data_IF_368487736759
#
_entry.id   IF_368487736759
#
_cell.length_a   1.000
_cell.length_b   1.000
_cell.length_c   1.000
_cell.angle_alpha   90.00
_cell.angle_beta   90.00
_cell.angle_gamma   90.00
#
_symmetry.space_group_name_H-M   'P 1'
#
loop_
_entity.id
_entity.type
_entity.pdbx_description
1 polymer ?
#
# COMPACT_ATOMS: atom_id res chain seq x y z
N UNK A 1 15.95 23.96 -8.38
CA UNK A 1 14.29 23.55 -9.01
C UNK A 1 14.45 22.39 -10.34
N UNK A 2 15.33 23.20 -11.23
CA UNK A 2 14.91 21.96 -12.66
C UNK A 2 15.52 20.51 -12.31
N UNK A 3 16.80 20.53 -11.25
CA UNK A 3 16.62 18.95 -11.11
C UNK A 3 16.12 18.14 -10.45
N UNK A 4 15.12 18.91 -9.30
CA UNK A 4 14.00 18.38 -8.75
C UNK A 4 12.78 18.20 -9.37
N UNK A 5 12.67 18.70 -10.39
CA UNK A 5 11.67 18.69 -11.35
C UNK A 5 11.88 17.47 -11.78
N UNK A 6 12.88 17.25 -12.39
CA UNK A 6 13.31 16.00 -13.47
C UNK A 6 13.48 14.60 -12.34
N UNK A 7 13.67 14.80 -11.24
CA UNK A 7 13.67 13.60 -10.44
C UNK A 7 12.18 13.29 -9.95
N UNK A 8 11.50 13.97 -10.00
CA UNK A 8 10.14 14.05 -9.81
C UNK A 8 9.46 13.23 -10.97
N UNK A 9 9.52 14.60 -11.83
CA UNK A 9 9.18 13.80 -13.43
C UNK A 9 9.29 12.30 -13.42
N UNK A 10 10.78 11.82 -13.28
CA UNK A 10 11.57 10.33 -13.56
C UNK A 10 10.80 9.51 -12.67
N UNK A 11 11.13 10.18 -11.41
CA UNK A 11 10.40 8.59 -10.11
C UNK A 11 8.68 8.73 -10.11
N UNK A 12 8.27 9.59 -10.92
CA UNK A 12 6.46 9.71 -11.19
C UNK A 12 6.26 9.10 -12.33
N UNK A 13 6.90 9.15 -12.94
CA UNK A 13 6.50 8.29 -14.20
C UNK A 13 7.05 6.80 -14.05
N UNK A 14 7.96 6.70 -13.38
CA UNK A 14 8.33 4.99 -13.10
C UNK A 14 7.14 4.72 -11.85
N UNK A 15 6.77 5.38 -10.98
CA UNK A 15 5.77 5.16 -9.99
C UNK A 15 4.33 4.19 -11.06
N UNK A 16 3.82 5.48 -12.15
CA UNK A 16 3.01 4.77 -13.61
C UNK A 16 3.15 3.79 -14.12
N UNK A 17 4.56 3.88 -14.42
CA UNK A 17 4.81 2.39 -15.13
C UNK A 17 4.61 1.33 -14.11
N UNK A 18 5.31 1.45 -13.49
CA UNK A 18 5.34 -0.21 -12.48
C UNK A 18 3.65 0.03 -12.16
N UNK A 19 3.07 1.04 -11.53
CA UNK A 19 1.78 0.50 -11.33
C UNK A 19 1.14 0.33 -12.57
N UNK A 20 0.92 0.63 -13.51
CA UNK A 20 0.73 -0.67 -14.69
C UNK A 20 0.78 -1.71 -15.10
N UNK A 21 2.16 -2.05 -14.79
CA UNK A 21 2.70 -3.45 -14.78
C UNK A 21 2.39 -4.78 -13.98
N UNK A 22 1.81 -3.70 -12.37
CA UNK A 22 1.12 -4.66 -11.56
C UNK A 22 -0.61 -5.23 -12.35
N UNK A 23 -1.65 -4.99 -13.07
CA UNK A 23 -2.42 -4.71 -14.09
C UNK A 23 -2.41 -5.82 -14.98
N UNK A 24 -1.24 -5.46 -15.58
CA UNK A 24 -1.08 -6.45 -16.80
C UNK A 24 -0.18 -8.14 -16.36
N UNK A 25 0.28 -7.75 -15.58
CA UNK A 25 1.05 -9.07 -15.45
C UNK A 25 0.36 -10.59 -14.20
N UNK A 26 -0.20 -11.33 -15.00
CA UNK A 26 -0.51 -12.88 -14.51
C UNK A 26 0.01 -13.27 -13.44
N UNK A 27 1.60 -13.42 -13.17
CA UNK A 27 2.23 -13.94 -11.79
C UNK A 27 1.76 -12.64 -10.39
N UNK A 28 0.97 -13.26 -9.51
CA UNK A 28 0.58 -12.50 -8.35
C UNK A 28 2.39 -11.73 -7.39
N UNK A 29 3.16 -12.35 -7.92
CA UNK A 29 4.84 -12.18 -7.55
C UNK A 29 5.30 -11.14 -8.03
N UNK A 30 5.10 -11.42 -9.30
CA UNK A 30 5.57 -10.47 -10.12
C UNK A 30 4.84 -8.52 -10.08
N UNK A 31 3.76 -9.21 -9.58
CA UNK A 31 2.74 -8.40 -9.57
C UNK A 31 2.64 -7.49 -7.73
N UNK A 32 3.19 -8.30 -6.95
CA UNK A 32 3.70 -7.27 -5.85
C UNK A 32 4.65 -6.80 -5.81
N UNK A 33 5.86 -7.60 -6.85
CA UNK A 33 7.20 -7.10 -6.68
C UNK A 33 7.13 -6.03 -7.46
N UNK A 34 6.09 -5.68 -8.61
CA UNK A 34 5.76 -4.15 -9.58
C UNK A 34 5.16 -3.33 -9.00
N UNK A 35 4.67 -3.94 -7.71
CA UNK A 35 3.72 -3.16 -6.93
C UNK A 35 4.91 -2.13 -5.81
N UNK A 36 6.00 -3.39 -5.28
CA UNK A 36 7.11 -2.59 -4.03
C UNK A 36 8.00 -1.61 -5.06
N UNK A 37 8.24 -1.73 -6.37
CA UNK A 37 8.95 -0.87 -7.23
C UNK A 37 8.31 0.68 -7.09
N UNK A 38 6.98 0.04 -7.70
CA UNK A 38 6.11 1.79 -7.89
C UNK A 38 5.83 2.48 -6.57
N UNK A 39 5.71 1.89 -5.39
CA UNK A 39 5.77 2.21 -3.96
C UNK A 39 6.73 3.22 -3.29
N UNK A 40 8.16 2.68 -4.23
CA UNK A 40 9.29 2.93 -3.67
C UNK A 40 9.51 4.06 -4.46
N UNK A 41 9.13 4.44 -5.99
CA UNK A 41 9.27 5.20 -7.26
C UNK A 41 8.48 6.80 -5.79
N UNK A 42 7.63 6.00 -5.48
CA UNK A 42 6.75 7.05 -4.77
C UNK A 42 7.46 7.58 -3.60
N UNK A 43 7.85 6.45 -2.96
CA UNK A 43 8.95 7.27 -1.44
C UNK A 43 10.58 7.69 -2.28
N UNK A 44 10.86 7.77 -3.29
CA UNK A 44 11.94 8.16 -3.95
C UNK A 44 11.19 9.87 -4.48
N UNK A 45 10.28 9.73 -4.81
CA UNK A 45 9.81 11.21 -5.24
C UNK A 45 9.20 11.96 -4.17
N UNK A 46 9.28 11.43 -2.75
CA UNK A 46 9.12 12.37 -1.65
C UNK A 46 10.33 13.06 -1.06
N UNK A 47 11.68 12.07 -1.23
CA UNK A 47 12.76 12.59 -1.35
C UNK A 47 13.35 13.66 -2.02
N UNK A 48 12.71 13.50 -3.33
CA UNK A 48 12.98 14.61 -4.62
C UNK A 48 12.86 16.00 -4.02
N UNK A 49 11.61 15.55 -3.58
CA UNK A 49 10.60 16.92 -2.62
C UNK A 49 11.38 17.46 -1.61
N UNK A 50 12.03 16.85 -1.03
CA UNK A 50 12.83 17.55 0.29
C UNK A 50 12.04 17.02 1.62
N UNK A 51 10.97 15.74 1.49
CA UNK A 51 10.05 15.35 2.35
C UNK A 51 10.74 13.99 2.65
N UNK A 52 11.75 14.23 3.52
CA UNK A 52 13.26 13.09 3.77
C UNK A 52 12.39 12.04 4.80
N UNK A 53 11.88 12.17 5.91
CA UNK A 53 10.97 11.77 6.84
C UNK A 53 10.14 10.86 6.48
N UNK A 54 9.19 11.86 5.35
CA UNK A 54 8.12 10.98 5.11
C UNK A 54 8.27 9.87 3.80
N UNK A 55 9.32 10.26 3.15
CA UNK A 55 10.30 9.27 1.74
C UNK A 55 10.63 8.14 2.49
N UNK A 56 11.75 8.34 3.54
CA UNK A 56 12.08 7.07 4.35
C UNK A 56 10.75 6.09 5.04
N UNK A 57 10.25 6.36 5.26
CA UNK A 57 8.71 5.86 6.03
C UNK A 57 8.06 5.05 4.90
N UNK A 58 8.03 5.63 3.73
CA UNK A 58 7.29 5.28 2.61
C UNK A 58 7.81 3.88 2.08
N UNK A 59 9.91 4.24 2.31
CA UNK A 59 10.34 3.23 1.12
C UNK A 59 10.59 1.91 2.63
N UNK A 60 10.53 2.36 4.26
CA UNK A 60 10.83 1.24 5.05
C UNK A 60 9.58 0.47 5.28
N UNK A 61 8.41 1.23 5.30
CA UNK A 61 7.54 0.35 5.46
C UNK A 61 6.49 -0.31 3.81
N UNK A 62 6.73 0.52 3.18
CA UNK A 62 6.15 -0.41 2.03
C UNK A 62 7.78 -1.50 1.52
N UNK A 63 8.43 -1.21 1.60
CA UNK A 63 9.04 -2.23 1.41
C UNK A 63 8.78 -3.75 2.29
N UNK A 64 9.07 -3.41 3.52
CA UNK A 64 8.50 -4.45 4.46
C UNK A 64 7.18 -5.43 4.11
N UNK A 65 6.06 -4.28 3.96
CA UNK A 65 5.39 -4.98 4.06
C UNK A 65 4.73 -6.07 3.03
N UNK A 66 5.30 -5.42 1.19
CA UNK A 66 5.35 -6.01 -0.01
C UNK A 66 6.23 -7.03 0.33
N UNK A 67 7.44 -6.85 0.67
CA UNK A 67 8.06 -8.09 0.50
C UNK A 67 7.89 -9.33 1.33
N UNK A 68 7.20 -9.29 2.54
CA UNK A 68 6.63 -9.89 3.58
C UNK A 68 5.52 -10.59 2.49
N UNK A 69 4.44 -10.32 2.46
CA UNK A 69 3.54 -10.34 1.28
C UNK A 69 4.22 -10.98 0.22
N UNK A 70 4.75 -10.41 -0.24
CA UNK A 70 4.99 -11.57 -1.90
C UNK A 70 5.78 -12.96 -1.37
N UNK A 71 6.49 -12.83 -0.39
CA UNK A 71 7.26 -14.63 0.46
C UNK A 71 5.82 -15.08 0.57
N UNK A 72 4.98 -14.69 1.36
CA UNK A 72 4.40 -15.58 1.70
C UNK A 72 3.22 -16.42 0.57
N UNK A 73 3.01 -15.21 -0.52
CA UNK A 73 2.11 -15.56 -1.03
C UNK A 73 3.08 -16.80 -2.21
N UNK A 74 4.19 -16.52 -2.41
CA UNK A 74 4.61 -17.67 -3.43
C UNK A 74 4.42 -18.90 -2.45
N UNK A 75 4.98 -18.84 -1.01
CA UNK A 75 5.17 -20.19 -0.08
C UNK A 75 3.40 -20.86 0.26
N UNK A 76 2.30 -20.38 -0.01
CA UNK A 76 1.27 -20.44 0.45
C UNK A 76 0.21 -20.55 -0.53
N UNK A 77 0.23 -19.84 -1.55
CA UNK A 77 -0.56 -19.69 -3.00
C UNK A 77 0.08 -20.87 -3.65
N UNK A 78 -1.22 -21.69 -4.15
CA UNK A 78 -1.17 -22.86 -4.82
C UNK A 78 -0.96 -22.90 -6.67
N UNK A 79 -0.97 -21.54 -6.99
CA UNK A 79 -0.97 -21.06 -8.54
C UNK A 79 0.18 -19.28 -8.06
N UNK A 80 1.06 -19.38 -7.54
CA UNK A 80 1.78 -18.10 -7.63
C UNK A 80 1.99 -17.07 -8.91
N UNK A 81 2.54 -18.12 -9.79
CA UNK A 81 2.71 -18.15 -11.21
C UNK A 81 1.70 -17.39 -12.31
N UNK A 82 0.17 -17.40 -11.60
CA UNK A 82 -0.77 -17.32 -12.39
C UNK A 82 -1.10 -18.13 -13.41
N UNK A 83 -0.49 -19.39 -14.43
CA UNK A 83 -0.21 -19.95 -15.31
C UNK A 83 -2.01 -20.93 -15.06
N UNK A 84 -2.42 -20.82 -14.73
CA UNK A 84 -3.85 -21.13 -14.11
C UNK A 84 -5.16 -20.72 -15.24
N UNK A 85 -5.18 -19.60 -15.88
CA UNK A 85 -5.58 -19.61 -17.14
C UNK A 85 -7.27 -19.14 -16.58
N UNK A 86 -7.54 -18.49 -15.37
CA UNK A 86 -9.15 -18.36 -15.32
C UNK A 86 -9.46 -17.05 -15.62
N UNK A 87 -10.18 -16.97 -16.72
CA UNK A 87 -10.54 -15.69 -17.35
C UNK A 87 -11.64 -15.16 -16.35
N UNK A 88 -11.89 -14.75 -14.87
CA UNK A 88 -13.25 -14.20 -14.11
C UNK A 88 -13.52 -12.87 -14.87
N UNK A 89 -13.85 -13.20 -16.30
CA UNK A 89 -13.98 -11.48 -16.60
C UNK A 89 -15.97 -11.24 -16.80
N UNK A 90 -16.10 -10.97 -16.02
CA UNK A 90 -17.60 -10.55 -16.20
C UNK A 90 -16.86 -8.63 -15.84
N UNK A 91 -17.51 -7.79 -17.28
CA UNK A 91 -17.73 -6.09 -17.03
C UNK A 91 -16.50 -5.56 -17.23
N UNK A 92 -15.20 -6.14 -18.25
CA UNK A 92 -13.98 -5.36 -18.29
C UNK A 92 -14.29 -4.16 -18.73
N UNK A 93 -15.13 -3.95 -19.80
CA UNK A 93 -15.95 -2.51 -20.25
C UNK A 93 -16.14 -1.67 -19.17
N UNK A 94 -16.91 -1.81 -18.24
CA UNK A 94 -16.84 -1.25 -17.21
C UNK A 94 -16.13 -0.67 -16.20
N UNK A 95 -15.32 -1.81 -15.63
CA UNK A 95 -14.19 -1.60 -15.06
C UNK A 95 -12.71 -0.04 -15.91
N UNK A 96 -12.91 -0.41 -17.10
CA UNK A 96 -12.03 0.46 -17.70
C UNK A 96 -12.87 1.58 -17.59
N UNK A 97 -13.58 1.77 -18.25
CA UNK A 97 -15.12 2.99 -18.01
C UNK A 97 -14.16 3.88 -16.69
N UNK A 98 -15.25 3.01 -15.20
CA UNK A 98 -14.79 3.91 -13.77
C UNK A 98 -13.31 4.59 -13.88
N UNK A 99 -12.67 3.22 -14.19
CA UNK A 99 -10.78 3.85 -14.40
C UNK A 99 -10.45 4.90 -14.83
N UNK A 100 -10.89 5.44 -15.88
CA UNK A 100 -10.63 6.31 -16.84
C UNK A 100 -11.61 7.56 -16.01
N UNK A 101 -12.58 7.38 -15.54
CA UNK A 101 -13.27 8.21 -15.20
C UNK A 101 -12.78 8.93 -13.79
N UNK A 102 -12.70 7.46 -12.92
CA UNK A 102 -11.84 7.94 -11.97
C UNK A 102 -10.30 9.05 -11.68
N UNK A 103 -9.56 8.40 -12.76
CA UNK A 103 -8.45 9.09 -13.42
C UNK A 103 -8.43 10.68 -13.78
N UNK A 104 -9.74 10.71 -14.47
CA UNK A 104 -10.10 11.92 -14.94
C UNK A 104 -10.61 12.93 -13.88
N UNK A 105 -11.47 12.43 -13.13
CA UNK A 105 -11.59 12.96 -11.57
C UNK A 105 -10.50 13.54 -11.08
N UNK A 106 -9.74 12.60 -10.72
CA UNK A 106 -8.43 13.04 -9.83
C UNK A 106 -7.34 14.22 -10.92
N UNK A 107 -7.34 13.81 -11.91
CA UNK A 107 -6.86 14.63 -12.67
C UNK A 107 -7.38 16.50 -12.72
N UNK A 108 -8.36 16.66 -12.58
CA UNK A 108 -9.47 17.50 -12.56
C UNK A 108 -8.95 18.13 -11.35
N UNK A 109 -9.05 17.36 -10.42
CA UNK A 109 -8.89 18.25 -8.36
C UNK A 109 -7.61 18.23 -8.66
N UNK A 110 -6.69 17.79 -9.21
CA UNK A 110 -5.54 18.46 -9.21
C UNK A 110 -4.95 19.71 -10.05
N UNK A 111 -5.56 19.64 -10.71
CA UNK A 111 -5.51 21.08 -11.92
C UNK A 111 -5.91 22.16 -11.07
N UNK A 112 -7.82 21.98 -10.21
CA UNK A 112 -8.44 23.09 -9.88
C UNK A 112 -7.50 22.87 -8.28
N UNK A 113 -7.18 22.36 -8.07
CA UNK A 113 -6.68 22.38 -6.40
C UNK A 113 -5.63 23.63 -5.97
N UNK A 114 -5.83 24.72 -5.36
CA UNK A 114 -4.82 25.63 -4.63
C UNK A 114 -3.69 24.84 -3.56
N UNK A 115 -2.73 24.40 -4.57
CA UNK A 115 -1.71 23.92 -3.92
C UNK A 115 -0.85 24.71 -2.76
N UNK A 116 -0.99 25.89 -2.87
CA UNK A 116 -0.28 27.11 -1.60
C UNK A 116 0.50 27.78 -2.62
N UNK A 117 1.59 28.70 -1.51
CA UNK A 117 2.24 29.10 -2.41
C UNK A 117 3.84 27.87 -2.36
N UNK A 118 4.29 28.02 -3.58
CA UNK A 118 5.81 27.62 -3.46
C UNK A 118 6.34 27.45 -2.52
N UNK A 119 7.11 26.44 -1.58
CA UNK A 119 8.14 26.51 -0.58
C UNK A 119 9.50 27.01 -1.22
N UNK A 120 9.80 27.79 -0.76
CA UNK A 120 11.38 28.38 -1.30
C UNK A 120 12.58 27.44 -0.50
N UNK A 121 12.35 26.91 0.44
CA UNK A 121 13.32 26.29 1.58
C UNK A 121 12.75 25.39 2.30
N UNK A 122 12.94 23.83 2.52
CA UNK A 122 12.29 22.82 2.89
C UNK A 122 12.83 23.09 4.11
N UNK A 123 12.07 22.76 5.37
CA UNK A 123 12.61 22.59 6.37
C UNK A 123 13.71 21.76 6.50
N UNK A 124 14.61 21.50 7.44
CA UNK A 124 15.73 20.30 8.15
C UNK A 124 15.15 19.21 8.38
N UNK A 125 15.33 17.80 7.63
CA UNK A 125 15.17 16.45 8.78
C UNK A 125 14.84 16.45 10.13
N UNK A 126 15.71 17.02 10.98
CA UNK A 126 15.44 16.82 12.23
C UNK A 126 14.09 17.51 12.82
N UNK A 127 14.34 19.07 12.02
CA UNK A 127 12.60 19.69 12.00
C UNK A 127 11.70 19.19 11.52
N UNK A 128 11.61 18.41 10.48
CA UNK A 128 10.42 17.83 10.20
C UNK A 128 9.88 16.83 10.96
N UNK A 129 10.73 16.39 11.25
CA UNK A 129 10.67 15.12 12.62
C UNK A 129 9.50 15.79 13.65
N UNK A 130 11.00 16.54 14.37
CA UNK A 130 10.14 17.00 15.60
C UNK A 130 9.04 18.03 15.19
N UNK A 131 8.68 18.48 14.38
CA UNK A 131 7.30 19.34 14.14
C UNK A 131 6.47 17.81 14.02
N UNK A 132 6.30 17.01 13.39
CA UNK A 132 5.45 16.03 12.75
C UNK A 132 5.36 15.53 14.48
N UNK A 133 6.16 15.11 15.01
CA UNK A 133 5.91 14.76 16.89
C UNK A 133 5.17 16.06 17.49
N UNK A 134 4.97 16.77 17.91
CA UNK A 134 4.58 18.05 18.23
C UNK A 134 3.15 17.61 17.58
N UNK A 135 2.81 18.06 16.34
CA UNK A 135 1.73 17.86 15.72
C UNK A 135 0.67 16.80 16.39
N UNK A 136 2.07 15.36 16.23
CA UNK A 136 1.10 14.43 16.50
C UNK A 136 1.07 14.38 17.71
N UNK A 137 1.07 14.60 18.70
CA UNK A 137 1.43 14.58 20.18
C UNK A 137 0.61 15.74 20.83
N UNK A 138 0.38 17.00 20.21
CA UNK A 138 -0.05 17.81 20.61
C UNK A 138 -1.84 17.77 19.70
N UNK A 139 -1.97 18.59 18.60
CA UNK A 139 -3.11 18.86 18.38
C UNK A 139 -3.86 17.41 17.67
N UNK A 140 -2.88 16.45 17.39
CA UNK A 140 -3.31 15.35 16.20
C UNK A 140 -3.36 14.07 17.08
N UNK A 141 -3.65 14.68 18.44
CA UNK A 141 -3.04 13.40 19.73
C UNK A 141 -4.64 12.64 19.63
N UNK A 142 -6.04 12.35 19.35
CA UNK A 142 -6.81 11.85 19.27
C UNK A 142 -6.46 10.82 17.86
N UNK A 143 -6.36 11.20 17.09
CA UNK A 143 -5.78 10.85 15.33
C UNK A 143 -4.79 10.34 15.61
N UNK A 144 -3.84 10.12 16.52
CA UNK A 144 -2.77 9.03 16.75
C UNK A 144 -2.98 7.78 17.51
N UNK A 145 -4.17 8.44 18.74
CA UNK A 145 -4.43 7.29 19.00
C UNK A 145 -5.70 6.83 19.05
N UNK A 146 -6.65 6.64 18.10
CA UNK A 146 -7.21 6.11 17.13
C UNK A 146 -6.88 5.26 16.19
N UNK A 147 -5.49 5.08 15.08
CA UNK A 147 -4.57 4.83 14.61
C UNK A 147 -4.30 4.31 15.40
N UNK A 148 -3.56 4.08 16.77
CA UNK A 148 -2.74 2.87 17.23
C UNK A 148 -4.19 1.99 18.01
N UNK A 149 -4.79 2.08 18.60
CA UNK A 149 -6.29 1.23 18.39
C UNK A 149 -6.73 0.80 17.46
N UNK A 150 -6.66 0.74 15.90
CA UNK A 150 -6.74 0.17 15.08
C UNK A 150 -5.78 -0.64 14.66
N UNK A 151 -4.26 -0.52 15.06
CA UNK A 151 -3.18 -1.28 14.63
C UNK A 151 -3.52 -2.20 15.39
N UNK A 152 -3.97 -2.17 16.86
CA UNK A 152 -4.11 -3.05 17.87
C UNK A 152 -5.43 -4.24 17.55
N UNK A 153 -6.54 -3.29 17.16
CA UNK A 153 -7.79 -4.46 16.89
C UNK A 153 -7.34 -4.78 15.54
N UNK A 154 -6.59 -4.60 14.52
CA UNK A 154 -5.80 -5.58 13.77
C UNK A 154 -5.43 -6.50 14.06
N UNK A 155 -4.77 -6.17 14.53
CA UNK A 155 -3.77 -8.03 15.23
C UNK A 155 -4.25 -8.68 15.99
N UNK A 156 -5.25 -8.19 17.00
CA UNK A 156 -6.76 -9.09 17.38
C UNK A 156 -7.12 -10.12 16.70
N UNK A 157 -7.97 -8.89 15.75
CA UNK A 157 -8.70 -9.66 14.21
C UNK A 157 -7.76 -10.62 13.48
N UNK A 158 -6.58 -10.06 13.26
CA UNK A 158 -5.81 -10.99 12.37
C UNK A 158 -5.20 -12.57 13.16
N UNK A 159 -5.02 -12.45 14.14
CA UNK A 159 -4.74 -13.80 15.04
C UNK A 159 -6.01 -14.46 15.58
N UNK A 160 -7.27 -13.76 16.10
CA UNK A 160 -8.27 -14.88 15.95
C UNK A 160 -8.80 -15.55 14.78
N UNK A 161 -8.55 -14.86 13.51
CA UNK A 161 -9.03 -15.66 12.24
C UNK A 161 -8.04 -16.78 12.15
N UNK A 162 -6.40 -16.52 12.53
CA UNK A 162 -5.35 -18.08 11.99
C UNK A 162 -5.99 -19.07 13.31
N UNK A 163 -6.75 -18.67 14.12
CA UNK A 163 -7.08 -19.73 15.04
C UNK A 163 -7.70 -21.04 15.03
N UNK A 164 -7.80 -21.85 14.37
CA UNK A 164 -8.20 -23.32 13.93
C UNK A 164 -9.56 -23.47 14.95
N UNK A 165 -10.78 -23.14 14.47
CA UNK A 165 -11.89 -23.45 15.48
C UNK A 165 -11.91 -25.06 15.75
N UNK A 166 -11.69 -25.44 17.21
CA UNK A 166 -11.84 -26.92 17.62
C UNK A 166 -13.03 -27.42 17.71
N UNK A 167 -13.48 -27.97 16.56
CA UNK A 167 -14.39 -28.72 16.64
C UNK A 167 -14.56 -29.97 17.86
N UNK A 168 -15.44 -29.96 18.89
CA UNK A 168 -14.82 -31.08 19.91
C UNK A 168 -16.07 -32.18 19.51
N UNK A 169 -15.40 -33.11 18.46
CA UNK A 169 -15.81 -34.15 17.82
C UNK A 169 -17.05 -34.72 18.94
N UNK A 170 -17.79 -35.06 18.80
CA UNK A 170 -18.99 -35.81 19.86
C UNK A 170 -18.53 -37.36 19.96
N UNK A 171 -18.25 -37.65 21.28
CA UNK A 171 -18.16 -38.98 21.75
C UNK A 171 -18.60 -40.07 21.76
N UNK A 172 -20.01 -39.68 21.20
CA UNK A 172 -21.12 -40.73 21.48
C UNK A 172 -21.07 -41.26 19.38
N UNK A 173 -20.49 -41.32 18.66
CA UNK A 173 -20.82 -42.55 17.59
C UNK A 173 -19.64 -43.33 18.18
N UNK A 174 -19.37 -43.89 19.49
CA UNK A 174 -18.25 -45.09 20.17
C UNK A 174 -19.16 -46.14 20.74
N UNK A 175 -20.59 -45.85 21.68
CA UNK A 175 -21.10 -46.38 22.49
C UNK A 175 -21.93 -47.03 21.45
N UNK A 176 -22.20 -47.14 20.22
CA UNK A 176 -23.30 -47.93 19.27
C UNK A 176 -22.88 -49.57 18.50
N UNK A 177 -21.40 -49.68 18.68
CA UNK A 177 -20.74 -50.73 18.03
C UNK A 177 -20.24 -51.54 18.79
N UNK A 178 -20.27 -51.69 20.28
CA UNK A 178 -20.13 -53.17 21.14
C UNK A 178 -21.43 -54.18 21.57
#
# INVERSE_FOLDING_TARGET
MYAQAFFVAVFGLAAIGFGVVVFRTSSMVRSALALLFSQTAVGCMFLAMQTEFLGVLQIMMMATEMSIMAIFMVMFMMDPGGMGGMDMTHQKRFSIGAGVVAAGVAIVVAFWADWGPVTAEAPDAAMQTRALGMELLGRSMLIFETAGVTILTAMIAATAVAIPVQTTANSADKEDTE
#
